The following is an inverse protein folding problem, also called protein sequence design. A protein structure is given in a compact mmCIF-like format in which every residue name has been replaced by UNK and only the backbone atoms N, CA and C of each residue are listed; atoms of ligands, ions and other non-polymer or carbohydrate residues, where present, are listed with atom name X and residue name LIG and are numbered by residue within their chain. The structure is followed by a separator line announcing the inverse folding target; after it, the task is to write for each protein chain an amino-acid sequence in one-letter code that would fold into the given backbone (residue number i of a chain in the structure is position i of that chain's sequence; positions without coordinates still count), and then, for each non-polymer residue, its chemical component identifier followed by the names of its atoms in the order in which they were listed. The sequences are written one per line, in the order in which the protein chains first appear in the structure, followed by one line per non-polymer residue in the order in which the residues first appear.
data_IF_538073325471
#
_entry.id   IF_538073325471
#
_cell.length_a   1.000
_cell.length_b   1.000
_cell.length_c   1.000
_cell.angle_alpha   90.00
_cell.angle_beta   90.00
_cell.angle_gamma   90.00
#
_symmetry.space_group_name_H-M   'P 1'
#
loop_
_entity.id
_entity.type
_entity.pdbx_description
1 polymer ?
#
# COMPACT_ATOMS: atom_id res chain seq x y z
N UNK A 1 13.54 -21.28 8.39
CA UNK A 1 12.36 -21.52 8.94
C UNK A 1 10.97 -20.87 8.08
N UNK A 2 10.71 -21.94 7.09
CA UNK A 2 9.59 -21.54 6.01
C UNK A 2 8.03 -20.55 6.97
N UNK A 3 8.13 -19.56 7.35
CA UNK A 3 7.03 -18.90 8.10
C UNK A 3 6.03 -19.23 7.20
N UNK A 4 4.50 -19.88 7.34
CA UNK A 4 3.82 -20.39 6.59
C UNK A 4 2.98 -18.89 6.37
N UNK A 5 2.50 -18.31 5.35
CA UNK A 5 1.44 -17.55 4.98
C UNK A 5 0.49 -17.32 5.88
N UNK A 6 -0.17 -16.10 6.29
CA UNK A 6 -1.42 -15.65 6.53
C UNK A 6 -2.54 -16.17 6.19
N UNK A 7 -3.56 -16.68 6.58
CA UNK A 7 -4.94 -16.55 5.84
C UNK A 7 -5.15 -15.16 5.39
N UNK A 8 -6.37 -15.46 4.42
CA UNK A 8 -7.25 -14.26 3.87
C UNK A 8 -7.64 -13.70 5.10
N UNK A 9 -8.15 -14.03 6.27
CA UNK A 9 -8.95 -13.53 7.10
C UNK A 9 -7.67 -12.96 8.70
N UNK A 10 -6.71 -13.72 8.32
CA UNK A 10 -5.95 -12.89 9.49
C UNK A 10 -5.22 -12.13 8.57
N UNK A 11 -5.06 -11.62 7.40
CA UNK A 11 -4.91 -10.47 6.77
C UNK A 11 -5.82 -9.47 6.77
N UNK A 12 -7.08 -9.84 6.78
CA UNK A 12 -8.33 -8.99 6.73
C UNK A 12 -8.34 -8.65 7.86
N UNK A 13 -8.24 -9.26 9.00
CA UNK A 13 -8.29 -8.84 10.67
C UNK A 13 -7.26 -7.67 10.93
N UNK A 14 -5.95 -8.11 10.90
CA UNK A 14 -4.55 -7.48 10.79
C UNK A 14 -4.87 -5.94 9.86
N UNK A 15 -5.02 -5.78 9.00
CA UNK A 15 -5.52 -4.82 8.11
C UNK A 15 -6.67 -3.74 8.94
N UNK A 16 -7.69 -4.39 9.57
CA UNK A 16 -8.72 -3.68 9.53
C UNK A 16 -8.15 -2.82 11.20
N UNK A 17 -7.23 -3.87 12.17
CA UNK A 17 -6.79 -3.25 13.39
C UNK A 17 -6.13 -2.48 13.33
N UNK A 18 -5.44 -1.79 12.02
CA UNK A 18 -4.29 -0.61 11.98
C UNK A 18 -3.08 -1.35 11.78
N UNK A 19 -3.08 -2.59 11.59
CA UNK A 19 -1.61 -3.20 12.02
C UNK A 19 -0.73 -3.13 10.96
N UNK A 20 0.20 -2.30 10.75
CA UNK A 20 1.31 -1.74 9.85
C UNK A 20 1.89 -2.77 8.86
N UNK A 21 2.10 -3.80 9.97
CA UNK A 21 3.06 -5.22 9.44
C UNK A 21 2.67 -6.42 8.95
N UNK A 22 1.09 -6.43 9.33
CA UNK A 22 0.20 -6.93 8.15
C UNK A 22 -0.35 -6.29 6.91
N UNK A 23 -0.27 -5.33 6.92
CA UNK A 23 -0.64 -4.55 5.79
C UNK A 23 0.77 -4.55 4.66
N UNK A 24 2.33 -4.19 5.45
CA UNK A 24 3.37 -4.44 4.54
C UNK A 24 3.40 -5.56 4.06
N UNK A 25 3.51 -6.97 4.62
CA UNK A 25 2.96 -8.19 4.14
C UNK A 25 1.64 -8.48 2.68
N UNK A 26 0.82 -7.84 3.33
CA UNK A 26 -0.56 -7.70 2.26
C UNK A 26 -0.12 -6.90 1.31
N UNK A 27 1.01 -5.96 0.99
CA UNK A 27 1.57 -5.47 -0.19
C UNK A 27 2.34 -6.04 -0.84
N UNK A 28 3.62 -6.67 -0.21
CA UNK A 28 4.33 -7.42 -0.98
C UNK A 28 3.46 -8.97 -1.28
N UNK A 29 2.51 -9.31 -1.00
CA UNK A 29 1.95 -10.57 -1.71
C UNK A 29 1.30 -10.28 -2.40
N UNK A 30 0.52 -8.88 -2.90
CA UNK A 30 0.00 -8.39 -3.89
C UNK A 30 1.03 -7.79 -5.18
N UNK A 31 1.83 -8.04 -5.21
CA UNK A 31 3.17 -7.55 -6.00
C UNK A 31 4.11 -8.52 -6.03
N UNK A 32 3.35 -9.98 -5.25
CA UNK A 32 4.44 -10.78 -5.83
C UNK A 32 4.16 -11.22 -7.17
N UNK A 33 5.16 -12.05 -8.15
CA UNK A 33 4.88 -12.96 -9.32
C UNK A 33 5.04 -14.22 -9.09
N UNK A 34 4.90 -15.00 -7.91
CA UNK A 34 4.17 -15.87 -7.74
C UNK A 34 3.04 -16.25 -7.82
N UNK A 35 2.38 -17.38 -9.20
CA UNK A 35 1.20 -17.64 -9.27
C UNK A 35 0.27 -18.18 -7.77
N UNK A 36 0.97 -18.85 -7.05
CA UNK A 36 0.12 -19.45 -5.84
C UNK A 36 -0.04 -18.02 -4.61
N UNK A 37 0.42 -16.93 -4.65
CA UNK A 37 0.47 -15.77 -4.31
C UNK A 37 -1.09 -14.87 -4.78
N UNK A 38 -1.28 -15.48 -6.07
CA UNK A 38 -2.24 -14.02 -6.58
C UNK A 38 -3.99 -14.89 -6.04
N UNK A 39 -4.14 -15.80 -6.05
CA UNK A 39 -5.03 -16.34 -5.51
C UNK A 39 -5.64 -15.65 -4.46
N UNK A 40 -4.62 -16.04 -3.45
CA UNK A 40 -4.66 -15.14 -1.60
C UNK A 40 -4.91 -13.53 -1.99
N UNK A 41 -4.24 -13.31 -2.55
CA UNK A 41 -4.11 -11.55 -2.77
C UNK A 41 -5.58 -10.80 -3.12
N UNK A 42 -5.94 -11.90 -3.92
CA UNK A 42 -7.54 -11.51 -4.71
C UNK A 42 -8.42 -11.91 -3.40
N UNK A 43 -8.45 -12.63 -3.04
CA UNK A 43 -9.51 -13.17 -1.68
C UNK A 43 -9.28 -12.05 -0.33
N UNK A 44 -7.80 -11.99 -0.54
CA UNK A 44 -7.55 -10.87 0.95
C UNK A 44 -8.31 -8.97 0.04
N UNK A 45 -7.95 -8.78 -0.93
CA UNK A 45 -8.65 -7.54 -1.89
C UNK A 45 -9.86 -7.68 -1.89
N UNK A 46 -10.77 -9.01 -1.99
CA UNK A 46 -11.98 -9.51 -2.49
C UNK A 46 -12.99 -9.03 -0.63
N UNK A 47 -12.31 -9.60 -0.02
CA UNK A 47 -12.96 -9.13 1.71
C UNK A 47 -12.62 -8.07 2.04
N UNK A 48 -11.79 -7.23 2.03
CA UNK A 48 -11.72 -6.02 2.15
C UNK A 48 -12.74 -4.65 1.10
N UNK A 49 -12.94 -5.21 0.72
CA UNK A 49 -14.24 -4.47 -0.45
C UNK A 49 -15.31 -4.79 -0.16
N UNK A 50 -15.46 -5.71 0.20
CA UNK A 50 -17.11 -6.31 -0.01
C UNK A 50 -18.26 -5.88 1.29
N UNK A 51 -17.57 -5.20 1.77
CA UNK A 51 -18.05 -4.92 3.87
C UNK A 51 -18.37 -3.46 3.68
N UNK A 52 -18.21 -2.77 2.04
CA UNK A 52 -18.72 -1.22 2.12
C UNK A 52 -18.02 -0.35 3.24
N UNK A 53 -16.67 -0.92 4.21
CA UNK A 53 -16.20 0.12 4.59
C UNK A 53 -15.56 0.26 3.74
N UNK A 54 -15.72 1.35 3.13
CA UNK A 54 -14.35 2.16 1.83
C UNK A 54 -14.44 3.47 2.91
N UNK A 55 -13.31 2.92 3.92
CA UNK A 55 -13.43 5.13 4.32
C UNK A 55 -12.95 5.79 3.09
N UNK A 56 -13.94 6.70 3.20
CA UNK A 56 -13.32 7.72 2.27
C UNK A 56 -12.11 8.79 2.67
N UNK A 57 -11.64 8.00 1.50
CA UNK A 57 -10.37 8.73 1.13
C UNK A 57 -9.86 9.83 0.38
N UNK A 58 -9.16 10.77 0.46
CA UNK A 58 -9.38 12.26 -0.70
C UNK A 58 -7.81 11.61 -1.50
N UNK A 59 -7.71 11.13 -2.79
CA UNK A 59 -6.74 10.79 -3.71
C UNK A 59 -6.24 11.93 -4.20
N UNK A 60 -5.05 12.24 -4.34
CA UNK A 60 -4.56 13.53 -4.88
C UNK A 60 -3.41 12.95 -5.69
N UNK A 61 -3.10 13.25 -7.07
CA UNK A 61 -1.68 12.93 -7.68
C UNK A 61 -1.11 14.34 -7.86
N UNK A 62 0.50 13.69 -7.39
CA UNK A 62 1.24 14.92 -7.55
C UNK A 62 2.59 14.48 -8.96
N UNK A 63 2.59 15.48 -9.24
CA UNK A 63 3.26 15.55 -10.63
C UNK A 63 4.11 16.58 -11.05
N UNK A 64 5.37 16.11 -11.97
CA UNK A 64 6.47 17.62 -11.91
C UNK A 64 7.51 17.18 -12.74
N UNK A 65 8.75 18.15 -13.16
CA UNK A 65 9.86 17.83 -13.43
C UNK A 65 10.36 16.80 -12.66
N UNK A 66 11.66 15.87 -13.22
CA UNK A 66 12.72 15.90 -11.96
C UNK A 66 13.21 17.44 -11.43
N UNK A 67 13.42 17.32 -10.24
CA UNK A 67 14.50 18.20 -9.43
C UNK A 67 13.30 19.54 -8.67
N UNK A 68 12.08 19.39 -9.74
CA UNK A 68 10.82 20.62 -9.03
C UNK A 68 10.33 20.34 -7.89
N UNK A 69 11.41 19.79 -7.16
CA UNK A 69 10.89 20.07 -4.82
C UNK A 69 9.68 18.71 -4.80
N UNK A 70 8.95 17.83 -5.99
CA UNK A 70 8.01 17.09 -5.40
C UNK A 70 7.85 16.57 -4.11
N UNK A 71 9.35 16.15 -3.76
CA UNK A 71 9.73 15.15 -2.24
C UNK A 71 9.20 16.09 -1.21
N UNK A 72 10.06 17.38 -1.46
CA UNK A 72 9.77 18.46 -0.50
C UNK A 72 8.08 18.73 -0.14
N UNK A 73 7.86 19.30 -1.39
CA UNK A 73 6.42 18.70 -1.12
C UNK A 73 5.39 18.58 -0.29
N UNK A 74 6.01 16.68 -0.64
CA UNK A 74 5.23 15.92 0.05
C UNK A 74 4.96 15.76 1.13
N UNK A 75 6.57 15.82 1.42
CA UNK A 75 7.10 15.98 2.93
C UNK A 75 6.44 17.05 3.61
N UNK A 76 6.57 18.47 3.28
CA UNK A 76 5.79 19.58 4.10
C UNK A 76 4.36 19.45 4.09
N UNK A 77 3.08 18.57 3.34
CA UNK A 77 1.80 18.52 3.39
C UNK A 77 1.83 17.57 4.34
N UNK A 78 2.56 15.82 4.08
CA UNK A 78 2.36 14.88 5.02
C UNK A 78 2.43 15.26 6.20
N UNK A 79 3.29 16.20 6.61
CA UNK A 79 3.89 16.49 7.91
C UNK A 79 2.25 17.77 8.34
N UNK A 80 2.29 18.53 7.60
CA UNK A 80 0.94 19.19 7.76
C UNK A 80 -0.63 18.46 8.28
N UNK A 81 -0.30 17.46 7.64
CA UNK A 81 -1.68 16.75 7.46
C UNK A 81 -1.26 15.58 8.35
N UNK A 82 -0.65 14.99 8.89
CA UNK A 82 -0.58 14.10 10.23
C UNK A 82 -0.67 15.04 11.43
N UNK A 83 -0.24 16.41 11.20
CA UNK A 83 -0.21 17.37 12.82
C UNK A 83 -1.70 17.43 12.77
N UNK A 84 -2.76 17.40 12.01
CA UNK A 84 -3.94 17.37 11.95
C UNK A 84 -4.61 16.27 12.63
N UNK A 85 -3.91 15.24 12.88
CA UNK A 85 -4.29 13.99 13.27
C UNK A 85 -4.99 12.66 12.26
N UNK A 86 -4.71 13.43 11.34
CA UNK A 86 -4.92 12.64 9.87
C UNK A 86 -3.94 11.48 9.32
N UNK A 87 -4.04 10.35 8.65
CA UNK A 87 -3.73 9.12 7.95
C UNK A 87 -3.46 9.38 7.11
N UNK A 88 -1.54 9.95 6.49
CA UNK A 88 -1.60 10.06 5.15
C UNK A 88 -1.03 8.22 4.67
N UNK A 89 -0.97 8.32 3.43
CA UNK A 89 -0.09 6.98 2.23
C UNK A 89 0.52 7.80 1.51
N UNK A 90 1.62 7.86 0.86
CA UNK A 90 1.93 8.08 -0.09
C UNK A 90 2.76 6.37 -1.25
N UNK A 91 1.84 6.44 -2.29
CA UNK A 91 2.50 5.47 -3.76
C UNK A 91 3.20 6.46 -4.71
N UNK A 92 4.50 5.97 -4.50
CA UNK A 92 5.14 6.23 -5.55
C UNK A 92 5.02 5.16 -7.00
N UNK A 93 4.67 5.97 -8.00
CA UNK A 93 4.89 4.94 -9.69
C UNK A 93 5.71 5.47 -10.28
N UNK A 94 7.09 5.01 -10.31
CA UNK A 94 8.21 4.82 -11.19
C UNK A 94 7.85 3.64 -12.31
N UNK A 95 7.80 4.36 -13.84
CA UNK A 95 7.76 3.42 -14.71
C UNK A 95 9.33 2.88 -15.13
N UNK A 96 10.26 3.31 -14.51
CA UNK A 96 11.15 2.71 -14.89
C UNK A 96 12.15 1.49 -14.31
N UNK A 97 10.97 1.01 -13.31
CA UNK A 97 11.39 -0.50 -12.79
C UNK A 97 11.14 -1.40 -13.20
N UNK A 98 10.34 -1.08 -14.59
CA UNK A 98 10.54 -2.79 -15.56
C UNK A 98 12.20 -2.63 -16.49
N UNK A 99 12.40 -1.87 -16.49
CA UNK A 99 13.81 -1.80 -17.20
C UNK A 99 15.49 -2.43 -16.89
N UNK A 100 15.09 -1.53 -15.43
CA UNK A 100 16.64 -2.05 -14.80
C UNK A 100 16.65 -3.53 -14.07
N UNK A 101 15.91 -4.41 -14.05
CA UNK A 101 16.02 -5.95 -13.46
C UNK A 101 16.83 -5.90 -12.55
N UNK A 102 16.50 -4.73 -11.02
CA UNK A 102 17.18 -4.67 -9.86
C UNK A 102 18.63 -4.52 -10.01
N UNK A 103 19.27 -3.42 -9.35
CA UNK A 103 20.87 -3.69 -8.67
C UNK A 103 20.76 -4.58 -7.70
#
# INVERSE_FOLDING_TARGET
MRRTLPTSEEFVKGIRAGDRVVLGKAITLVESARSEHHALAQEVIGHLLARGDRAESLRVAVTGAPGVGKSTLIEALGTHITREGKKVAVLAIDPTSSLSKGS
#
